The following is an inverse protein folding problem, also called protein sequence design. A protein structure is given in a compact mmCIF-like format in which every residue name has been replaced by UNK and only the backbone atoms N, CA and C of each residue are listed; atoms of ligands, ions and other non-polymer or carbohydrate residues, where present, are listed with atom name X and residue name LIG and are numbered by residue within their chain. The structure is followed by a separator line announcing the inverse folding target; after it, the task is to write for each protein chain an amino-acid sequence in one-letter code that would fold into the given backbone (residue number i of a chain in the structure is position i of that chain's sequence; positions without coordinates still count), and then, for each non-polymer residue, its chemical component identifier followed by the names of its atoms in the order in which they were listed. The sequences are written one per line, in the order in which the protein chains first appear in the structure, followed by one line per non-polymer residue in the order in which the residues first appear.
data_IF_016713060643
#
_entry.id   IF_016713060643
#
_cell.length_a   1.000
_cell.length_b   1.000
_cell.length_c   1.000
_cell.angle_alpha   90.00
_cell.angle_beta   90.00
_cell.angle_gamma   90.00
#
_symmetry.space_group_name_H-M   'P 1'
#
loop_
_entity.id
_entity.type
_entity.pdbx_description
1 polymer ?
#
# COMPACT_ATOMS: atom_id res chain seq x y z
N UNK A 1 16.15 -6.57 -18.36
CA UNK A 1 15.81 -5.11 -17.75
C UNK A 1 16.35 -5.23 -16.15
N UNK A 2 16.86 -4.21 -15.29
CA UNK A 2 16.78 -4.78 -14.14
C UNK A 2 15.68 -3.75 -13.24
N UNK A 3 15.10 -4.00 -12.74
CA UNK A 3 14.12 -3.55 -11.80
C UNK A 3 14.93 -3.13 -11.07
N UNK A 4 14.58 -1.55 -9.97
CA UNK A 4 15.87 -1.43 -9.40
C UNK A 4 14.24 -2.01 -7.65
N UNK A 5 15.04 -2.41 -6.84
CA UNK A 5 13.94 -2.59 -5.73
C UNK A 5 14.56 -1.38 -4.32
N UNK A 6 13.69 -1.06 -3.47
CA UNK A 6 13.97 -0.37 -2.43
C UNK A 6 13.23 -0.60 -1.52
N UNK A 7 13.64 -1.05 -0.05
CA UNK A 7 13.10 -1.83 0.99
C UNK A 7 13.97 -1.16 2.59
N UNK A 8 12.89 -0.72 3.21
CA UNK A 8 12.74 -0.19 4.46
C UNK A 8 12.83 -0.97 5.54
N UNK A 9 12.62 -0.52 6.84
CA UNK A 9 12.11 -1.47 7.43
C UNK A 9 11.97 -1.00 8.89
N UNK A 10 11.49 -1.10 10.00
CA UNK A 10 11.29 -0.55 11.24
C UNK A 10 10.39 -1.33 12.35
N UNK A 11 10.58 -1.22 13.69
CA UNK A 11 9.91 -1.91 14.67
C UNK A 11 8.76 -1.36 15.04
N UNK A 12 7.53 -1.77 15.17
CA UNK A 12 6.55 -0.92 15.72
C UNK A 12 5.79 -1.61 17.03
N UNK A 13 5.60 -0.52 18.10
CA UNK A 13 4.93 -1.08 19.33
C UNK A 13 3.31 -1.12 19.32
N UNK A 14 3.07 -2.19 17.83
CA UNK A 14 2.10 -2.89 17.78
C UNK A 14 1.76 -4.18 17.34
N UNK A 15 0.56 -4.86 17.39
CA UNK A 15 0.18 -6.22 17.13
C UNK A 15 -0.04 -5.86 15.23
N UNK A 16 0.43 -7.04 14.59
CA UNK A 16 0.32 -6.79 13.00
C UNK A 16 -1.24 -6.70 12.67
N UNK A 17 -1.99 -7.44 13.20
CA UNK A 17 -3.41 -7.42 12.81
C UNK A 17 -3.70 -5.97 13.39
N UNK A 18 -3.27 -4.89 14.23
CA UNK A 18 -3.71 -3.12 14.01
C UNK A 18 -2.89 -2.70 12.57
N UNK A 19 -1.64 -3.35 12.42
CA UNK A 19 -1.08 -2.51 11.45
C UNK A 19 -1.37 -2.80 10.02
N UNK A 20 -1.96 -4.18 10.00
CA UNK A 20 -2.52 -4.65 8.44
C UNK A 20 -4.11 -4.10 8.35
N UNK A 21 -4.61 -3.76 9.61
CA UNK A 21 -6.35 -2.75 9.36
C UNK A 21 -5.81 -1.57 8.83
N UNK A 22 -5.31 -0.99 9.45
CA UNK A 22 -4.71 0.78 8.87
C UNK A 22 -3.73 0.40 7.60
N UNK A 23 -3.15 -0.75 6.70
CA UNK A 23 -2.44 -0.59 5.82
C UNK A 23 -3.78 -1.14 4.42
N UNK A 24 -4.28 -1.92 4.92
CA UNK A 24 -5.37 -2.77 3.89
C UNK A 24 -6.27 -1.68 3.35
N UNK A 25 -6.39 -0.86 4.78
CA UNK A 25 -7.78 0.19 4.15
C UNK A 25 -7.00 1.31 3.13
N UNK A 26 -7.47 1.04 2.19
CA UNK A 26 -6.48 2.39 1.24
C UNK A 26 -6.81 3.62 1.53
N UNK A 27 -7.91 3.56 2.02
CA UNK A 27 -8.49 5.30 2.43
C UNK A 27 -7.74 6.19 3.22
N UNK A 28 -7.10 5.65 4.03
CA UNK A 28 -5.87 5.87 5.11
C UNK A 28 -4.30 6.39 4.48
N UNK A 29 -3.85 5.72 3.70
CA UNK A 29 -2.89 6.10 2.52
C UNK A 29 -2.48 7.63 2.59
N UNK A 30 -2.94 8.33 2.56
CA UNK A 30 -2.74 9.90 2.22
C UNK A 30 -2.35 9.87 3.93
N UNK A 31 -2.56 9.69 5.19
CA UNK A 31 -1.53 9.67 6.41
C UNK A 31 -0.90 9.00 6.57
N UNK A 32 -0.27 8.17 5.67
CA UNK A 32 1.02 7.35 5.86
C UNK A 32 1.94 7.90 4.78
N UNK A 33 1.66 8.07 3.74
CA UNK A 33 2.89 8.22 2.66
C UNK A 33 3.71 9.33 3.10
N UNK A 34 3.37 10.46 3.96
CA UNK A 34 4.80 11.00 4.48
C UNK A 34 4.60 11.86 3.59
N UNK A 35 4.91 11.66 2.17
CA UNK A 35 5.26 13.07 1.38
C UNK A 35 4.18 14.02 1.05
N UNK A 36 3.27 13.99 1.59
CA UNK A 36 1.81 14.96 1.30
C UNK A 36 1.17 15.51 -0.15
N UNK A 37 2.08 14.16 -1.03
CA UNK A 37 1.68 13.93 -2.24
C UNK A 37 0.44 13.34 -2.72
N UNK A 38 0.22 12.42 -2.12
CA UNK A 38 -0.80 11.30 -2.01
C UNK A 38 -1.91 12.40 -1.46
N UNK A 39 -3.15 12.58 -1.54
CA UNK A 39 -4.42 13.65 -1.76
C UNK A 39 -5.38 12.66 -0.99
N UNK A 40 -5.76 12.38 -1.73
CA UNK A 40 -7.09 10.93 -1.32
C UNK A 40 -6.83 9.12 -2.11
N UNK A 41 -7.22 8.84 -1.57
CA UNK A 41 -7.08 7.36 -2.15
C UNK A 41 -9.10 6.53 -1.78
N UNK A 42 -9.63 6.43 -2.97
CA UNK A 42 -10.72 5.66 -2.84
C UNK A 42 -10.88 4.17 -3.26
N UNK A 43 -11.42 3.26 -2.77
CA UNK A 43 -11.44 2.19 -3.79
C UNK A 43 -12.44 2.27 -4.90
N UNK A 44 -12.17 1.34 -5.74
CA UNK A 44 -12.88 1.60 -7.14
C UNK A 44 -13.79 -0.04 -7.25
N UNK A 45 -12.87 -1.05 -6.22
CA UNK A 45 -13.70 -2.45 -5.97
C UNK A 45 -14.63 -2.33 -5.15
N UNK A 46 -16.01 -2.90 -4.95
CA UNK A 46 -16.63 -2.80 -4.04
C UNK A 46 -16.07 -3.33 -3.15
N UNK A 47 -16.65 -3.65 -1.67
CA UNK A 47 -15.83 -4.40 -0.68
C UNK A 47 -17.22 -5.89 -0.88
N UNK A 48 -16.67 -6.54 -0.58
CA UNK A 48 -15.07 -6.99 0.37
C UNK A 48 -13.94 -6.83 -0.67
N UNK A 49 -12.75 -6.55 -0.48
CA UNK A 49 -11.77 -6.31 -0.73
C UNK A 49 -10.76 -7.12 -1.16
N UNK A 50 -9.76 -7.76 -1.82
CA UNK A 50 -8.93 -8.59 -2.21
C UNK A 50 -7.96 -8.68 -3.19
N UNK A 51 -7.18 -9.65 -3.82
CA UNK A 51 -6.19 -9.61 -5.09
C UNK A 51 -7.31 -9.35 -6.35
N UNK A 52 -6.75 -8.15 -6.85
CA UNK A 52 -7.50 -7.92 -7.99
C UNK A 52 -8.08 -7.00 -7.52
N UNK A 53 -8.41 -6.32 -6.34
CA UNK A 53 -9.61 -5.22 -6.24
C UNK A 53 -8.58 -3.59 -7.06
N UNK A 54 -9.57 -2.74 -6.93
CA UNK A 54 -8.72 -1.98 -7.26
C UNK A 54 -8.87 -0.65 -6.75
N UNK A 55 -8.24 0.05 -6.74
CA UNK A 55 -7.97 1.49 -6.23
C UNK A 55 -7.78 2.78 -7.30
N UNK A 56 -7.84 3.97 -6.74
CA UNK A 56 -7.56 5.10 -7.51
C UNK A 56 -6.73 6.26 -6.37
N UNK A 57 -5.78 6.54 -6.43
CA UNK A 57 -5.11 7.70 -5.82
C UNK A 57 -4.88 8.70 -6.55
N UNK A 58 -5.33 10.49 -6.07
CA UNK A 58 -4.99 11.67 -6.21
C UNK A 58 -3.90 12.13 -6.37
N UNK A 59 -2.50 12.33 -6.96
CA UNK A 59 -1.75 12.88 -6.29
C UNK A 59 -1.74 14.40 -6.58
N UNK A 60 -0.68 14.95 -5.95
CA UNK A 60 -0.28 16.39 -6.47
C UNK A 60 1.15 16.62 -6.09
N UNK A 61 1.46 17.01 -7.03
CA UNK A 61 3.13 17.40 -7.40
C UNK A 61 2.98 18.59 -8.40
N UNK A 62 3.20 19.82 -7.90
CA UNK A 62 2.88 20.98 -8.60
C UNK A 62 1.53 21.34 -9.44
N UNK A 63 1.34 20.11 -10.00
CA UNK A 63 -0.14 19.87 -10.86
C UNK A 63 -0.80 18.64 -10.24
N UNK A 64 -2.21 18.66 -10.10
CA UNK A 64 -2.84 16.93 -10.01
C UNK A 64 -3.06 16.34 -10.96
N UNK A 65 -2.86 14.75 -10.60
CA UNK A 65 -2.92 13.97 -11.51
C UNK A 65 -3.24 12.44 -10.76
N UNK A 66 -3.93 11.65 -11.34
CA UNK A 66 -4.69 10.25 -10.90
C UNK A 66 -3.79 9.54 -10.92
N UNK A 67 -3.35 7.86 -9.83
CA UNK A 67 -2.98 6.78 -10.43
C UNK A 67 -4.22 5.66 -10.03
N UNK A 68 -3.99 4.23 -10.78
CA UNK A 68 -4.75 3.61 -10.60
C UNK A 68 -4.23 2.23 -9.84
N UNK A 69 -4.05 1.85 -9.08
CA UNK A 69 -3.76 0.48 -8.48
C UNK A 69 -4.56 -0.82 -8.39
N UNK A 70 -3.92 -2.06 -8.46
CA UNK A 70 -4.39 -2.79 -8.15
C UNK A 70 -3.75 -3.72 -7.57
N UNK A 71 -4.57 -4.48 -6.60
CA UNK A 71 -3.84 -5.25 -5.38
C UNK A 71 -3.36 -6.93 -5.73
N UNK A 72 -1.99 -6.64 -5.98
CA UNK A 72 -1.65 -7.79 -6.33
C UNK A 72 -1.39 -8.81 -4.72
N UNK A 73 -0.72 -8.91 -3.54
CA UNK A 73 -1.10 -9.46 -2.68
C UNK A 73 -2.46 -9.29 -1.84
N UNK A 74 -2.82 -10.28 -0.86
CA UNK A 74 -3.61 -9.79 0.47
C UNK A 74 -3.59 -11.05 0.96
N UNK A 75 -2.55 -10.87 1.77
CA UNK A 75 -2.71 -11.73 2.97
C UNK A 75 -2.61 -11.77 4.47
N UNK A 76 -3.62 -11.86 5.08
CA UNK A 76 -4.08 -11.37 6.30
C UNK A 76 -3.55 -11.30 7.39
N UNK A 77 -2.97 -10.32 7.46
CA UNK A 77 -1.78 -9.83 8.83
C UNK A 77 -0.46 -10.01 8.50
N UNK A 78 -0.47 -10.28 7.23
CA UNK A 78 1.24 -10.76 6.78
C UNK A 78 1.38 -9.90 6.03
N UNK A 79 0.92 -9.38 4.62
CA UNK A 79 1.11 -9.02 3.33
C UNK A 79 0.17 -8.34 2.91
N UNK A 80 0.07 -6.93 2.10
CA UNK A 80 -0.28 -6.33 1.51
C UNK A 80 0.44 -4.96 0.15
N UNK A 81 0.34 -5.94 -0.72
CA UNK A 81 0.64 -5.05 -1.98
C UNK A 81 0.24 -5.11 -2.76
N UNK A 82 0.31 -3.69 -3.50
CA UNK A 82 -0.23 -2.98 -5.06
C UNK A 82 0.62 -2.83 -5.72
N UNK A 83 -0.16 -3.50 -7.02
CA UNK A 83 0.68 -2.95 -8.79
C UNK A 83 0.20 -0.87 -8.35
N UNK A 84 0.94 0.17 -8.75
CA UNK A 84 0.48 1.48 -8.96
C UNK A 84 1.18 2.24 -10.32
N UNK A 85 0.46 2.59 -11.07
CA UNK A 85 1.19 3.18 -12.16
C UNK A 85 -0.17 4.29 -13.05
N UNK A 86 -0.34 4.88 -14.12
CA UNK A 86 -1.26 5.73 -15.05
C UNK A 86 -2.19 4.92 -15.55
N UNK A 87 -1.75 3.76 -16.17
CA UNK A 87 -2.82 2.87 -16.75
C UNK A 87 -3.20 1.86 -15.79
N UNK A 88 -2.04 1.52 -14.35
CA UNK A 88 -2.40 0.54 -13.75
C UNK A 88 -2.32 -0.83 -14.14
N UNK A 89 -1.93 -0.99 -15.12
CA UNK A 89 -1.35 -1.94 -15.73
C UNK A 89 0.63 -2.70 -15.87
N UNK A 90 1.13 -3.61 -15.36
CA UNK A 90 2.23 -3.52 -16.48
C UNK A 90 2.66 -3.14 -17.91
N UNK A 91 3.96 -2.75 -18.07
CA UNK A 91 4.70 -2.82 -17.07
C UNK A 91 5.16 -1.32 -16.62
N UNK A 92 4.67 -0.06 -16.61
CA UNK A 92 4.92 1.17 -16.26
C UNK A 92 4.41 1.27 -15.06
N UNK A 93 5.16 0.75 -14.62
CA UNK A 93 4.85 1.90 -12.73
C UNK A 93 5.92 1.03 -11.91
N UNK A 94 4.68 1.01 -10.80
CA UNK A 94 5.85 0.53 -9.24
C UNK A 94 4.92 -0.54 -8.39
N UNK A 95 5.60 -1.35 -7.82
CA UNK A 95 5.17 -2.23 -6.71
C UNK A 95 5.35 -1.78 -5.46
N UNK A 96 4.25 -1.45 -4.74
CA UNK A 96 4.41 -0.94 -3.66
C UNK A 96 3.73 -1.84 -1.99
N UNK A 97 4.03 -1.80 -1.11
CA UNK A 97 3.68 -2.94 -0.07
C UNK A 97 4.22 -3.03 1.18
N UNK A 98 3.58 -3.51 2.14
CA UNK A 98 4.21 -3.82 3.29
C UNK A 98 3.92 -5.20 3.76
N UNK A 99 5.21 -5.36 4.43
CA UNK A 99 5.14 -6.94 5.03
C UNK A 99 5.23 -6.55 6.37
N UNK A 100 4.39 -7.67 7.10
CA UNK A 100 4.28 -7.76 9.03
C UNK A 100 5.12 -9.17 9.46
N UNK A 101 6.11 -8.97 10.20
CA UNK A 101 6.94 -10.04 10.88
C UNK A 101 6.61 -9.75 12.26
N UNK A 102 5.77 -10.68 13.19
CA UNK A 102 5.53 -10.35 14.69
C UNK A 102 6.89 -10.72 14.83
N UNK A 103 7.23 -10.00 15.86
CA UNK A 103 8.38 -10.70 16.69
C UNK A 103 7.91 -10.34 18.47
N UNK A 104 6.46 -9.82 19.09
CA UNK A 104 6.20 -10.13 20.10
C UNK A 104 4.33 -10.00 19.89
N UNK A 105 4.08 -10.20 21.22
CA UNK A 105 2.62 -9.76 21.20
C UNK A 105 1.95 -8.60 20.88
N UNK A 106 3.04 -7.61 20.81
CA UNK A 106 2.44 -6.17 20.62
C UNK A 106 3.73 -5.88 20.04
N UNK A 107 4.49 -6.14 19.47
CA UNK A 107 5.80 -5.56 18.57
C UNK A 107 5.51 -6.46 17.30
N UNK A 108 6.14 -5.47 16.38
CA UNK A 108 5.86 -5.92 15.11
C UNK A 108 6.88 -5.70 13.99
N UNK A 109 7.97 -6.01 13.14
CA UNK A 109 8.61 -5.44 12.23
C UNK A 109 7.93 -5.55 11.11
N UNK A 110 8.16 -4.21 10.78
CA UNK A 110 7.19 -3.71 9.10
C UNK A 110 8.28 -3.60 8.12
N UNK A 111 8.23 -4.29 7.02
CA UNK A 111 9.09 -3.87 6.36
C UNK A 111 8.30 -3.21 4.88
N UNK A 112 8.52 -1.91 3.79
CA UNK A 112 7.56 -1.49 3.06
C UNK A 112 9.13 -1.47 1.88
#
# INVERSE_FOLDING_TARGET
MKYGTATVNGVISAPREKLFEIVSDVTRHPQMAGSGEVQQVDWVTPLPTGIGSKFKARQKVGFEYPTKSIVAVYELNQAFVWFSGATGQPPFGEYWGFEFEPIGPNKTRVYH
#
